data_IF_582680892440
#
_entry.id   IF_582680892440
#
_cell.length_a   1.000
_cell.length_b   1.000
_cell.length_c   1.000
_cell.angle_alpha   90.00
_cell.angle_beta   90.00
_cell.angle_gamma   90.00
#
_symmetry.space_group_name_H-M   'P 1'
#
loop_
_entity.id
_entity.type
_entity.pdbx_description
1 polymer ?
#
# COMPACT_ATOMS: atom_id res chain seq x y z
N UNK A 1 -16.45 -16.14 -31.47
CA UNK A 1 -17.87 -15.25 -31.21
C UNK A 1 -17.30 -13.90 -30.38
N UNK A 2 -15.99 -13.58 -30.58
CA UNK A 2 -15.17 -11.80 -30.46
C UNK A 2 -15.18 -11.09 -31.37
N UNK A 3 -16.39 -10.58 -32.33
CA UNK A 3 -16.43 -9.80 -33.16
C UNK A 3 -17.26 -8.61 -32.82
N UNK A 4 -17.56 -8.47 -31.66
CA UNK A 4 -18.81 -7.30 -31.48
C UNK A 4 -17.89 -6.56 -30.36
N UNK A 5 -17.05 -6.92 -30.02
CA UNK A 5 -16.21 -5.30 -29.04
C UNK A 5 -15.63 -4.20 -30.29
N UNK A 6 -15.93 -2.99 -30.28
CA UNK A 6 -14.86 -2.33 -31.07
C UNK A 6 -13.57 -2.53 -30.96
N UNK A 7 -12.42 -1.61 -31.30
CA UNK A 7 -11.27 -1.75 -31.46
C UNK A 7 -11.22 -0.28 -29.91
N UNK A 8 -10.83 -1.10 -28.66
CA UNK A 8 -10.78 -0.23 -27.41
C UNK A 8 -9.41 0.55 -27.40
N UNK A 9 -9.20 1.91 -26.67
CA UNK A 9 -8.02 2.61 -26.02
C UNK A 9 -7.61 1.82 -25.41
N UNK A 10 -6.37 1.20 -25.32
CA UNK A 10 -5.56 0.61 -23.89
C UNK A 10 -4.88 1.90 -23.28
N UNK A 11 -4.88 1.96 -21.97
CA UNK A 11 -4.39 2.52 -21.37
C UNK A 11 -2.94 1.83 -20.64
N UNK A 12 -1.80 2.83 -20.99
CA UNK A 12 -0.38 2.41 -20.71
C UNK A 12 -0.16 2.20 -19.05
N UNK A 13 0.09 1.50 -18.72
CA UNK A 13 1.06 1.36 -17.31
C UNK A 13 2.34 1.31 -17.33
N UNK A 14 2.83 2.04 -16.60
CA UNK A 14 4.43 2.09 -17.10
C UNK A 14 5.16 1.35 -15.94
N UNK A 15 4.43 1.19 -14.72
CA UNK A 15 5.16 0.13 -13.98
C UNK A 15 4.04 -0.69 -13.25
N UNK A 16 3.11 -0.50 -13.13
CA UNK A 16 1.87 -2.00 -12.55
C UNK A 16 1.82 -2.62 -13.99
N UNK A 17 1.50 -3.78 -13.12
CA UNK A 17 1.57 -5.29 -14.19
C UNK A 17 0.33 -5.83 -13.77
N UNK A 18 -0.13 -6.07 -12.59
CA UNK A 18 -1.70 -6.57 -12.31
C UNK A 18 -2.51 -5.75 -12.98
N UNK A 19 -2.89 -4.60 -13.45
CA UNK A 19 -3.99 -4.07 -13.94
C UNK A 19 -3.53 -3.97 -15.25
N UNK A 20 -4.76 -4.13 -16.20
CA UNK A 20 -5.13 -3.33 -17.29
C UNK A 20 -6.06 -2.81 -17.47
N UNK A 21 -6.45 -1.99 -18.33
CA UNK A 21 -7.30 -0.78 -18.79
C UNK A 21 -7.79 -0.89 -20.32
N UNK A 22 -9.06 -0.66 -20.73
CA UNK A 22 -8.96 -0.79 -21.85
C UNK A 22 -10.96 0.10 -22.05
N UNK A 23 -10.39 1.41 -23.05
CA UNK A 23 -11.58 2.33 -22.91
C UNK A 23 -12.70 1.57 -24.25
N UNK A 24 -13.89 2.11 -24.03
CA UNK A 24 -14.78 1.70 -24.96
C UNK A 24 -15.09 2.71 -25.15
N UNK A 25 -16.10 2.58 -26.22
CA UNK A 25 -17.39 3.60 -26.15
C UNK A 25 -18.68 3.27 -25.58
N UNK A 26 -18.54 3.68 -24.34
CA UNK A 26 -19.79 4.17 -23.27
C UNK A 26 -19.52 3.05 -21.97
N UNK A 27 -17.98 2.41 -22.34
CA UNK A 27 -17.74 1.61 -21.19
C UNK A 27 -16.22 1.30 -20.81
N UNK A 28 -15.59 1.38 -19.72
CA UNK A 28 -13.99 0.88 -19.67
C UNK A 28 -14.33 -0.63 -19.04
N UNK A 29 -13.07 -1.39 -19.31
CA UNK A 29 -13.07 -2.89 -18.57
C UNK A 29 -11.96 -2.40 -18.45
N UNK A 30 -11.70 -3.25 -16.90
CA UNK A 30 -10.80 -3.06 -16.22
C UNK A 30 -10.14 -4.74 -15.85
N UNK A 31 -9.26 -5.19 -16.06
CA UNK A 31 -8.68 -6.57 -15.55
C UNK A 31 -7.56 -6.35 -14.60
N UNK A 32 -7.84 -7.06 -13.53
CA UNK A 32 -6.86 -7.52 -12.76
C UNK A 32 -5.95 -8.27 -12.72
N UNK A 33 -5.18 -9.15 -12.86
CA UNK A 33 -4.24 -10.38 -12.81
C UNK A 33 -4.19 -10.70 -11.69
N UNK A 34 -4.60 -12.33 -11.57
CA UNK A 34 -4.09 -13.16 -10.18
C UNK A 34 -3.19 -13.12 -9.66
N UNK A 35 -2.30 -12.59 -8.90
CA UNK A 35 -0.93 -12.32 -8.16
C UNK A 35 -0.73 -13.53 -7.82
N UNK A 36 -1.60 -14.64 -7.44
CA UNK A 36 -0.81 -15.95 -7.10
C UNK A 36 -1.02 -17.10 -7.95
N UNK A 37 -2.35 -17.43 -8.81
CA UNK A 37 -2.37 -17.71 -10.19
C UNK A 37 -1.91 -17.06 -11.26
N UNK A 38 -0.96 -17.99 -12.20
CA UNK A 38 -0.03 -17.33 -13.19
C UNK A 38 -0.98 -17.29 -14.47
N UNK A 39 -1.50 -16.80 -15.41
CA UNK A 39 -2.57 -16.67 -16.66
C UNK A 39 -4.07 -16.46 -16.13
N UNK A 40 -4.34 -16.47 -14.93
CA UNK A 40 -5.90 -16.02 -14.31
C UNK A 40 -6.08 -14.58 -14.51
N UNK A 41 -7.17 -13.95 -14.49
CA UNK A 41 -7.75 -12.65 -14.28
C UNK A 41 -8.20 -13.11 -12.59
N UNK A 42 -7.76 -12.22 -11.56
CA UNK A 42 -8.52 -12.30 -10.31
C UNK A 42 -9.84 -11.69 -10.77
N UNK A 43 -10.41 -10.50 -10.80
CA UNK A 43 -11.13 -9.94 -11.15
C UNK A 43 -11.49 -9.40 -12.63
N UNK A 44 -12.18 -8.83 -13.08
CA UNK A 44 -12.90 -8.51 -14.35
C UNK A 44 -14.11 -7.44 -13.72
N UNK A 45 -13.75 -5.83 -14.17
CA UNK A 45 -14.58 -4.97 -13.57
C UNK A 45 -15.15 -4.10 -15.06
N UNK A 46 -16.41 -4.15 -15.14
CA UNK A 46 -16.80 -3.25 -16.11
C UNK A 46 -17.10 -1.62 -16.10
N UNK A 47 -16.98 -1.12 -16.16
CA UNK A 47 -17.10 0.31 -15.47
C UNK A 47 -18.18 1.30 -16.60
N UNK A 48 -19.05 1.62 -16.35
CA UNK A 48 -20.06 2.09 -16.63
C UNK A 48 -20.38 3.61 -16.05
N UNK A 49 -20.73 4.92 -16.76
CA UNK A 49 -20.58 6.16 -16.03
C UNK A 49 -22.20 6.22 -15.75
N UNK A 50 -22.32 7.06 -14.97
CA UNK A 50 -23.84 6.89 -14.44
C UNK A 50 -24.48 7.81 -15.01
N UNK A 51 -24.15 8.42 -16.03
CA UNK A 51 -24.81 9.57 -16.82
C UNK A 51 -25.19 9.17 -18.08
N UNK A 52 -24.64 7.75 -18.85
CA UNK A 52 -24.57 6.95 -19.86
C UNK A 52 -25.99 6.35 -19.46
N UNK A 53 -26.33 5.68 -20.58
CA UNK A 53 -27.45 4.44 -20.90
C UNK A 53 -26.31 3.32 -20.76
N UNK A 54 -27.02 2.06 -20.13
CA UNK A 54 -26.57 0.92 -19.57
C UNK A 54 -26.44 0.25 -21.20
N UNK A 55 -24.96 0.19 -21.73
CA UNK A 55 -24.97 -0.75 -22.86
C UNK A 55 -25.66 -2.00 -23.36
N UNK A 56 -25.92 -2.32 -24.19
CA UNK A 56 -27.14 -3.60 -24.39
C UNK A 56 -26.21 -4.96 -24.59
N UNK A 57 -24.69 -4.71 -25.01
CA UNK A 57 -24.02 -5.67 -24.69
C UNK A 57 -22.60 -5.40 -24.11
N UNK A 58 -22.52 -5.73 -22.63
CA UNK A 58 -21.27 -5.61 -22.17
C UNK A 58 -20.53 -7.36 -22.24
N UNK A 59 -19.15 -7.20 -21.96
CA UNK A 59 -18.51 -8.20 -21.56
C UNK A 59 -18.76 -8.62 -20.42
N UNK A 60 -18.24 -9.78 -20.19
CA UNK A 60 -18.37 -10.85 -18.69
C UNK A 60 -17.43 -10.18 -17.64
N UNK A 61 -18.18 -9.79 -16.55
CA UNK A 61 -17.30 -8.60 -15.50
C UNK A 61 -18.57 -8.26 -14.64
N UNK A 62 -17.79 -7.51 -13.31
CA UNK A 62 -18.47 -6.79 -12.60
C UNK A 62 -19.02 -5.53 -12.96
N UNK A 63 -20.31 -5.21 -13.18
CA UNK A 63 -20.44 -3.78 -13.79
C UNK A 63 -20.46 -3.22 -12.72
N UNK A 64 -19.86 -1.97 -12.48
CA UNK A 64 -20.04 -0.94 -11.78
C UNK A 64 -20.25 0.65 -12.37
N UNK A 65 -20.88 1.37 -11.63
CA UNK A 65 -21.43 2.24 -12.15
C UNK A 65 -20.71 3.51 -11.65
N UNK A 66 -19.96 3.84 -12.69
CA UNK A 66 -19.31 5.14 -11.76
C UNK A 66 -19.47 6.76 -12.14
N UNK A 67 -18.83 7.61 -11.68
CA UNK A 67 -18.16 7.97 -10.67
C UNK A 67 -18.55 7.51 -9.32
N UNK A 68 -18.06 6.65 -8.62
CA UNK A 68 -18.93 5.89 -7.23
C UNK A 68 -19.36 7.78 -6.19
N UNK A 69 -20.56 7.24 -5.68
CA UNK A 69 -20.65 8.91 -4.72
C UNK A 69 -20.80 7.89 -3.23
N UNK A 70 -20.83 6.60 -3.15
CA UNK A 70 -20.69 6.19 -2.02
C UNK A 70 -19.89 4.67 -1.75
N UNK A 71 -18.80 4.62 -1.04
CA UNK A 71 -17.84 3.26 -0.69
C UNK A 71 -17.88 3.05 0.68
N UNK A 72 -18.03 1.98 0.92
CA UNK A 72 -17.28 1.72 2.20
C UNK A 72 -16.01 0.75 1.94
N UNK A 73 -15.41 1.35 2.74
CA UNK A 73 -13.33 1.05 2.57
C UNK A 73 -12.60 0.46 3.84
N UNK A 74 -12.09 -0.72 3.17
CA UNK A 74 -11.75 -1.72 4.43
C UNK A 74 -10.50 -1.37 4.59
N UNK A 75 -9.71 -0.52 4.19
CA UNK A 75 -8.29 -0.08 4.55
C UNK A 75 -8.00 1.68 4.92
N UNK A 76 -7.00 1.64 5.50
CA UNK A 76 -6.30 2.88 6.10
C UNK A 76 -5.63 3.63 4.87
N UNK A 77 -5.51 3.09 3.91
CA UNK A 77 -4.44 3.27 2.36
C UNK A 77 -5.32 4.39 1.43
N UNK A 78 -6.70 3.24 1.19
CA UNK A 78 -7.70 3.64 0.38
C UNK A 78 -8.29 4.70 0.84
N UNK A 79 -8.59 5.15 2.66
CA UNK A 79 -9.41 6.22 2.99
C UNK A 79 -8.35 7.34 2.55
N UNK A 80 -6.95 7.21 3.12
CA UNK A 80 -5.99 8.07 2.48
C UNK A 80 -5.89 8.90 1.46
N UNK A 81 -5.69 7.77 0.48
CA UNK A 81 -6.04 8.04 -1.38
C UNK A 81 -7.17 8.92 -1.70
N UNK A 82 -8.28 8.55 -1.11
CA UNK A 82 -9.66 8.94 -1.07
C UNK A 82 -9.44 10.83 -1.14
N UNK A 83 -8.84 11.08 0.31
CA UNK A 83 -8.33 12.29 0.32
C UNK A 83 -7.59 13.22 -0.11
N UNK A 84 -6.31 12.11 -0.99
CA UNK A 84 -5.71 13.06 -1.85
C UNK A 84 -5.92 13.66 -3.27
N UNK A 85 -7.16 12.11 -3.24
CA UNK A 85 -7.93 12.57 -4.54
C UNK A 85 -9.52 14.31 -4.11
N UNK A 86 -9.76 14.15 -3.11
CA UNK A 86 -10.38 15.14 -2.53
C UNK A 86 -12.12 14.77 -3.02
N UNK A 87 -11.99 13.36 -2.53
CA UNK A 87 -13.41 12.27 -2.36
C UNK A 87 -13.48 11.69 -1.40
N UNK A 88 -12.87 12.42 -0.26
CA UNK A 88 -13.18 11.71 1.17
C UNK A 88 -14.63 11.65 1.53
N UNK A 89 -15.77 12.56 1.16
CA UNK A 89 -16.86 13.03 0.97
C UNK A 89 -17.70 11.15 0.63
N UNK A 90 -16.90 10.80 -0.09
CA UNK A 90 -17.54 9.50 -0.43
C UNK A 90 -17.43 8.33 0.93
N UNK A 91 -16.65 8.46 1.53
CA UNK A 91 -16.80 7.24 2.52
C UNK A 91 -17.48 7.16 3.21
N UNK A 92 -18.68 6.08 3.41
CA UNK A 92 -19.51 5.93 4.17
C UNK A 92 -19.45 4.99 5.33
N UNK A 93 -18.71 4.01 5.03
CA UNK A 93 -18.04 2.94 6.15
C UNK A 93 -16.98 2.96 5.87
N UNK A 94 -16.44 2.32 6.79
CA UNK A 94 -14.80 1.31 7.11
C UNK A 94 -15.13 0.16 8.14
N UNK A 95 -14.37 -0.53 8.06
CA UNK A 95 -13.66 -1.62 8.39
C UNK A 95 -12.42 -0.84 9.56
N UNK A 96 -12.79 -2.16 9.96
CA UNK A 96 -11.05 -1.85 11.08
C UNK A 96 -10.98 -0.48 11.73
N UNK A 97 -12.39 0.29 12.15
CA UNK A 97 -12.16 1.88 12.56
C UNK A 97 -10.94 1.58 13.26
N UNK A 98 -10.50 1.09 14.59
CA UNK A 98 -9.88 1.38 15.62
C UNK A 98 -8.13 1.14 15.37
N UNK A 99 -8.05 0.86 13.94
CA UNK A 99 -6.69 0.95 13.23
C UNK A 99 -6.41 2.55 12.33
N UNK A 100 -7.24 2.97 11.76
CA UNK A 100 -7.62 4.08 11.57
C UNK A 100 -7.53 5.36 11.93
N UNK A 101 -5.97 5.81 11.75
CA UNK A 101 -5.70 6.85 12.76
C UNK A 101 -5.78 8.09 11.70
N UNK A 102 -6.27 8.30 11.06
CA UNK A 102 -6.46 9.43 10.01
C UNK A 102 -7.78 10.09 11.01
N UNK A 103 -7.13 11.73 11.30
CA UNK A 103 -8.71 12.27 12.49
C UNK A 103 -9.47 12.23 12.10
N UNK A 104 -9.56 12.66 10.38
CA UNK A 104 -11.02 13.06 9.88
C UNK A 104 -12.01 12.14 9.79
N UNK A 105 -11.29 11.21 9.38
CA UNK A 105 -11.90 9.63 9.73
C UNK A 105 -12.59 9.51 10.99
N UNK A 106 -11.92 9.58 12.21
CA UNK A 106 -12.12 9.45 13.43
C UNK A 106 -13.20 10.53 13.91
N UNK A 107 -13.01 12.24 13.19
CA UNK A 107 -14.19 12.50 13.86
C UNK A 107 -15.49 12.88 13.41
N UNK A 108 -15.26 12.07 11.59
CA UNK A 108 -16.70 11.85 10.86
C UNK A 108 -17.42 10.86 11.39
N UNK A 109 -16.89 9.50 11.91
CA UNK A 109 -17.27 8.32 12.58
C UNK A 109 -18.18 9.01 14.17
N UNK A 110 -16.85 9.63 15.08
CA UNK A 110 -17.93 10.15 15.96
C UNK A 110 -19.14 10.77 16.08
N UNK A 111 -18.70 11.64 14.39
CA UNK A 111 -20.50 12.11 14.38
C UNK A 111 -21.52 11.60 13.70
N UNK A 112 -21.38 10.15 13.69
CA UNK A 112 -22.32 8.97 12.66
C UNK A 112 -22.31 9.68 11.30
N UNK A 113 -21.44 10.05 10.63
CA UNK A 113 -21.44 10.56 9.34
C UNK A 113 -20.18 9.17 8.93
N UNK A 114 -19.76 8.65 9.07
CA UNK A 114 -19.24 7.40 9.05
C UNK A 114 -19.53 6.24 9.45
N UNK A 115 -19.86 4.96 8.97
CA UNK A 115 -20.56 3.91 9.76
C UNK A 115 -19.14 3.78 10.07
N UNK A 116 -18.90 2.78 10.97
CA UNK A 116 -17.69 1.75 12.15
C UNK A 116 -19.10 0.49 11.59
N UNK A 117 -18.07 -0.72 10.34
CA UNK A 117 -18.86 -1.46 9.45
C UNK A 117 -18.31 -3.08 10.12
N UNK A 118 -17.15 -2.73 11.23
CA UNK A 118 -16.65 -4.01 12.06
C UNK A 118 -15.15 -4.53 11.89
N UNK A 119 -14.62 -5.45 12.06
CA UNK A 119 -13.99 -6.24 11.50
C UNK A 119 -13.94 -6.67 10.28
N UNK A 120 -12.36 -6.15 9.45
CA UNK A 120 -12.63 -6.62 7.86
C UNK A 120 -12.54 -8.01 7.83
N UNK A 121 -12.38 -8.93 8.64
CA UNK A 121 -12.50 -10.52 8.65
C UNK A 121 -13.77 -10.84 8.52
N UNK A 122 -14.83 -9.94 9.25
CA UNK A 122 -15.88 -10.61 9.80
C UNK A 122 -16.85 -9.10 10.02
N UNK A 123 -17.46 -8.25 8.68
CA UNK A 123 -17.95 -7.21 8.70
C UNK A 123 -19.41 -7.32 9.17
N UNK A 124 -19.81 -6.04 10.10
CA UNK A 124 -20.93 -6.06 10.04
C UNK A 124 -22.19 -6.00 9.05
N UNK A 125 -22.75 -6.99 8.07
CA UNK A 125 -23.11 -6.78 6.98
C UNK A 125 -24.28 -6.28 7.02
N UNK A 126 -25.27 -6.24 7.91
CA UNK A 126 -26.38 -5.17 8.41
C UNK A 126 -26.24 -4.02 8.04
N UNK A 127 -25.52 -3.24 8.32
CA UNK A 127 -24.47 -1.87 8.43
C UNK A 127 -24.56 -2.09 6.95
N UNK A 128 -23.88 -2.39 6.16
CA UNK A 128 -23.09 -2.17 5.23
C UNK A 128 -24.26 -1.99 4.07
N UNK A 129 -25.48 -3.02 4.46
CA UNK A 129 -26.67 -3.07 3.71
C UNK A 129 -27.86 -1.52 3.59
N UNK A 130 -27.55 -1.49 5.33
CA UNK A 130 -28.46 -0.13 5.34
C UNK A 130 -27.35 1.35 4.34
N UNK A 131 -26.19 1.16 4.30
CA UNK A 131 -25.39 2.23 3.56
C UNK A 131 -25.84 1.92 2.03
N UNK A 132 -26.39 1.26 1.89
CA UNK A 132 -26.47 1.24 0.28
C UNK A 132 -25.73 1.72 -0.30
N UNK A 133 -24.19 1.33 -0.75
CA UNK A 133 -22.41 1.86 -1.19
C UNK A 133 -23.19 1.49 -2.62
N UNK A 134 -22.32 2.38 -3.34
CA UNK A 134 -21.78 2.22 -4.92
C UNK A 134 -20.92 0.38 -4.80
N UNK A 135 -20.34 0.65 -4.05
CA UNK A 135 -18.75 -0.53 -4.23
C UNK A 135 -18.65 -0.76 -2.60
N UNK A 136 -17.49 -1.46 -2.48
CA UNK A 136 -16.72 -1.87 -1.25
C UNK A 136 -15.57 -2.48 -1.66
N UNK A 137 -14.10 -1.45 -1.20
CA UNK A 137 -13.36 -1.56 -1.39
C UNK A 137 -12.43 -2.18 -0.24
N UNK A 138 -11.65 -3.82 -0.92
CA UNK A 138 -11.50 -4.24 0.18
C UNK A 138 -10.11 -4.84 0.19
N UNK A 139 -9.18 -5.60 0.27
CA UNK A 139 -8.07 -6.46 0.23
C UNK A 139 -7.97 -7.83 0.02
N UNK A 140 -7.76 -8.33 -1.39
CA UNK A 140 -7.85 -9.86 -1.45
C UNK A 140 -6.66 -10.63 -0.77
N UNK A 141 -6.90 -12.04 -0.57
CA UNK A 141 -5.57 -12.54 0.13
C UNK A 141 -5.78 -13.71 -0.36
N UNK A 142 -4.37 -14.76 -0.44
CA UNK A 142 -4.20 -15.94 -1.15
C UNK A 142 -4.97 -17.14 0.23
N UNK A 143 -5.97 -18.05 -0.52
CA UNK A 143 -7.36 -19.43 -0.46
C UNK A 143 -7.95 -18.11 0.77
N UNK A 144 -8.17 -16.93 0.62
CA UNK A 144 -9.26 -16.62 1.51
C UNK A 144 -10.78 -17.52 1.37
N UNK A 145 -11.13 -18.55 0.42
CA UNK A 145 -11.98 -18.84 0.56
C UNK A 145 -13.00 -18.04 -0.14
N UNK A 146 -13.22 -16.80 -0.81
CA UNK A 146 -14.32 -15.72 -0.90
C UNK A 146 -14.31 -14.66 0.22
N UNK A 147 -15.26 -13.72 -0.35
CA UNK A 147 -15.78 -12.63 1.16
C UNK A 147 -16.62 -13.02 1.46
N UNK A 148 -17.20 -14.60 2.27
CA UNK A 148 -18.21 -15.33 2.47
C UNK A 148 -19.58 -14.41 2.14
N UNK A 149 -20.46 -13.91 2.90
CA UNK A 149 -21.96 -13.21 2.80
C UNK A 149 -21.29 -11.91 2.17
N UNK A 150 -20.37 -10.99 2.29
CA UNK A 150 -19.92 -9.81 1.17
C UNK A 150 -20.85 -10.31 -0.02
N UNK A 151 -20.30 -11.43 -0.84
CA UNK A 151 -20.44 -12.30 -2.41
C UNK A 151 -21.60 -12.39 -2.39
N UNK A 152 -23.06 -12.25 -1.37
CA UNK A 152 -24.07 -12.41 -1.37
C UNK A 152 -24.98 -11.03 -1.57
N UNK A 153 -23.97 -9.96 -1.39
CA UNK A 153 -25.15 -9.12 -1.83
C UNK A 153 -24.48 -8.63 -3.14
N UNK A 154 -25.79 -7.76 -3.89
CA UNK A 154 -25.53 -6.87 -4.69
C UNK A 154 -25.21 -6.01 -5.13
N UNK A 155 -23.63 -5.58 -4.21
CA UNK A 155 -22.47 -4.72 -4.19
C UNK A 155 -21.25 -5.05 -4.71
N UNK A 156 -20.88 -4.51 -5.70
CA UNK A 156 -19.94 -4.46 -6.04
C UNK A 156 -18.73 -4.43 -5.20
N UNK A 157 -17.78 -5.86 -5.24
CA UNK A 157 -16.68 -5.47 -4.42
C UNK A 157 -14.71 -5.32 -4.87
N UNK A 158 -14.53 -4.59 -4.87
CA UNK A 158 -13.25 -3.77 -5.87
C UNK A 158 -12.27 -4.21 -4.73
N UNK A 159 -11.80 -5.50 -5.63
CA UNK A 159 -10.50 -6.00 -5.17
C UNK A 159 -9.28 -5.05 -5.45
N UNK A 160 -8.44 -4.75 -3.92
CA UNK A 160 -7.32 -3.69 -3.73
C UNK A 160 -6.25 -4.68 -3.74
N UNK A 161 -5.86 -5.25 -5.02
CA UNK A 161 -4.37 -6.41 -5.09
C UNK A 161 -2.65 -5.52 -5.12
N UNK A 162 -3.29 -3.54 -5.04
CA UNK A 162 -1.82 -3.17 -5.63
C UNK A 162 -0.56 -3.77 -4.18
N UNK A 163 -1.10 -4.22 -3.49
CA UNK A 163 -0.04 -4.59 -2.72
C UNK A 163 0.88 -5.55 -2.27
N UNK A 164 -0.10 -5.99 -3.59
CA UNK A 164 0.85 -7.69 -4.56
C UNK A 164 2.17 -7.10 -5.93
N UNK A 165 2.43 -5.73 -5.75
CA UNK A 165 3.21 -5.36 -6.93
C UNK A 165 4.79 -5.77 -6.18
N UNK A 166 5.35 -5.62 -6.70
CA UNK A 166 6.90 -5.76 -6.78
C UNK A 166 7.80 -4.51 -6.44
N UNK A 167 6.75 -3.68 -7.54
CA UNK A 167 7.98 -2.75 -7.18
C UNK A 167 6.70 -1.28 -6.71
N UNK A 168 7.59 -0.35 -5.58
CA UNK A 168 7.23 1.29 -4.63
C UNK A 168 5.92 1.55 -5.77
N UNK A 169 6.77 2.01 -7.27
CA UNK A 169 5.89 2.89 -8.08
C UNK A 169 4.87 1.95 -9.00
N UNK A 170 5.13 0.71 -9.23
CA UNK A 170 3.92 0.22 -9.39
C UNK A 170 2.85 -0.12 -8.63
N UNK A 171 3.06 -0.47 -7.23
CA UNK A 171 1.85 -0.16 -6.45
C UNK A 171 1.10 1.41 -6.33
N UNK A 172 2.38 2.40 -6.30
CA UNK A 172 1.89 3.69 -6.73
C UNK A 172 0.81 3.87 -7.70
N UNK A 173 0.91 3.44 -8.81
CA UNK A 173 0.36 3.90 -10.41
C UNK A 173 -0.70 3.26 -10.12
N UNK A 174 -1.40 2.27 -9.38
CA UNK A 174 -3.04 1.79 -9.18
C UNK A 174 -4.05 3.14 -8.48
N UNK A 175 -2.97 3.96 -8.15
CA UNK A 175 -4.21 5.12 -8.22
C UNK A 175 -4.94 5.74 -9.44
N UNK A 176 -5.00 5.22 -10.38
CA UNK A 176 -4.94 5.82 -11.64
C UNK A 176 -6.34 4.71 -11.84
N UNK A 177 -6.05 3.76 -11.42
CA UNK A 177 -7.66 3.09 -11.20
C UNK A 177 -8.33 3.57 -10.62
N UNK A 178 -7.99 3.84 -9.14
CA UNK A 178 -8.76 4.48 -8.26
C UNK A 178 -9.79 6.06 -8.87
N UNK A 179 -8.93 6.56 -9.64
CA UNK A 179 -9.14 7.69 -10.09
C UNK A 179 -10.10 7.66 -10.71
N UNK A 180 -10.43 6.27 -11.67
CA UNK A 180 -11.19 5.94 -12.53
C UNK A 180 -12.60 5.58 -12.02
N UNK A 181 -12.70 4.71 -10.49
CA UNK A 181 -13.31 4.61 -9.81
C UNK A 181 -14.38 5.99 -9.14
N UNK A 182 -13.75 7.10 -8.94
CA UNK A 182 -14.40 7.84 -8.00
C UNK A 182 -14.16 9.27 -9.50
N UNK A 183 -14.57 8.98 -10.64
CA UNK A 183 -13.88 10.09 -11.22
C UNK A 183 -13.03 11.03 -11.05
N UNK A 184 -11.97 10.98 -10.71
CA UNK A 184 -11.18 11.62 -10.34
C UNK A 184 -9.20 11.50 -11.50
N UNK A 185 -9.36 10.30 -12.68
CA UNK A 185 -8.77 9.91 -13.43
C UNK A 185 -7.81 11.15 -13.32
N UNK A 186 -7.84 12.55 -13.80
CA UNK A 186 -7.09 13.80 -14.24
C UNK A 186 -5.89 14.22 -12.69
N UNK A 187 -6.56 14.23 -11.06
CA UNK A 187 -5.97 13.81 -10.24
C UNK A 187 -4.99 13.25 -10.19
N UNK A 188 -5.45 11.79 -10.49
CA UNK A 188 -4.51 10.67 -9.95
C UNK A 188 -3.72 10.36 -11.10
N UNK A 189 -3.83 10.89 -11.78
CA UNK A 189 -2.88 11.25 -13.29
C UNK A 189 -1.66 12.06 -12.89
N UNK A 190 -2.04 13.39 -12.19
CA UNK A 190 -1.14 14.30 -11.71
C UNK A 190 -0.53 14.24 -10.51
N UNK A 191 -0.66 13.31 -9.83
CA UNK A 191 -0.45 12.60 -8.61
C UNK A 191 0.58 11.45 -8.44
N UNK A 192 0.34 10.84 -9.39
CA UNK A 192 0.99 9.83 -9.72
C UNK A 192 2.39 10.09 -10.18
N UNK A 193 2.10 11.41 -11.90
CA UNK A 193 3.36 11.96 -12.16
C UNK A 193 4.43 12.70 -11.01
N UNK A 194 3.44 13.53 -10.18
CA UNK A 194 4.81 13.86 -8.67
C UNK A 194 5.20 12.58 -8.23
N UNK A 195 4.56 12.10 -7.81
CA UNK A 195 5.43 10.63 -6.99
C UNK A 195 6.32 9.87 -8.37
N UNK A 196 6.15 9.17 -9.51
CA UNK A 196 7.18 9.23 -10.38
C UNK A 196 8.32 10.02 -10.50
N UNK A 197 8.15 11.30 -10.33
CA UNK A 197 9.23 12.47 -10.23
C UNK A 197 10.08 12.17 -9.26
N UNK A 198 9.65 12.50 -7.91
CA UNK A 198 10.29 12.85 -7.26
C UNK A 198 10.81 11.47 -6.61
N UNK A 199 10.61 10.45 -6.74
CA UNK A 199 10.99 8.73 -6.65
C UNK A 199 12.29 8.86 -7.39
N UNK A 200 12.13 9.04 -8.64
CA UNK A 200 13.46 9.00 -9.45
C UNK A 200 14.53 10.00 -9.29
N UNK A 201 13.87 11.37 -9.10
CA UNK A 201 14.74 12.31 -8.38
C UNK A 201 15.89 12.40 -7.38
N UNK A 202 14.71 11.66 -6.47
CA UNK A 202 15.68 10.93 -5.34
C UNK A 202 16.63 10.16 -5.58
N UNK A 203 16.08 8.54 -6.21
CA UNK A 203 17.02 7.78 -6.66
C UNK A 203 18.03 8.27 -7.64
N UNK A 204 17.94 9.05 -8.36
CA UNK A 204 19.77 9.43 -9.01
C UNK A 204 20.16 10.60 -8.12
N UNK A 205 20.24 10.74 -6.98
CA UNK A 205 20.57 11.49 -6.06
C UNK A 205 21.26 10.02 -4.89
N UNK A 206 20.79 9.14 -4.70
CA UNK A 206 20.95 8.13 -4.30
C UNK A 206 22.40 7.37 -5.16
N UNK A 207 21.96 7.03 -6.52
CA UNK A 207 23.00 6.97 -7.88
C UNK A 207 24.31 7.42 -7.46
N UNK A 208 24.27 8.86 -7.27
CA UNK A 208 25.43 10.10 -7.68
C UNK A 208 26.09 9.76 -6.23
N UNK A 209 25.87 9.52 -5.25
CA UNK A 209 26.34 8.94 -3.77
C UNK A 209 26.88 7.98 -3.69
N UNK A 210 26.78 7.26 -4.74
CA UNK A 210 27.28 5.66 -4.47
C UNK A 210 26.78 4.44 -3.39
N UNK A 211 27.47 3.50 -2.87
CA UNK A 211 27.34 2.55 -1.77
C UNK A 211 27.20 3.09 -0.78
N UNK A 212 25.78 2.89 -0.08
CA UNK A 212 25.91 3.65 1.29
C UNK A 212 26.03 2.67 2.32
N UNK A 213 25.46 2.88 3.59
CA UNK A 213 25.47 2.10 4.57
C UNK A 213 24.56 0.44 4.23
N UNK A 214 24.87 -0.44 4.99
CA UNK A 214 24.06 -1.66 5.21
C UNK A 214 23.24 -0.99 6.10
N UNK A 215 21.58 -2.06 5.84
CA UNK A 215 20.71 -1.56 6.73
C UNK A 215 19.84 -2.94 7.39
N UNK A 216 19.52 -3.06 8.15
CA UNK A 216 18.43 -3.88 8.68
C UNK A 216 17.10 -3.75 8.98
N UNK A 217 16.28 -4.53 8.36
CA UNK A 217 15.13 -3.60 8.75
C UNK A 217 14.09 -4.46 9.64
N UNK A 218 12.90 -3.85 10.11
CA UNK A 218 11.99 -4.31 11.17
C UNK A 218 12.67 -5.00 12.87
N UNK A 219 11.53 -5.82 13.59
CA UNK A 219 12.79 -5.66 14.61
C UNK A 219 11.77 -7.73 14.72
N UNK A 220 11.62 -8.55 15.99
CA UNK A 220 11.45 -9.47 16.38
C UNK A 220 9.70 -9.16 17.06
N UNK A 221 8.79 -10.18 16.15
CA UNK A 221 7.25 -9.63 16.88
C UNK A 221 6.53 -11.06 17.22
N UNK A 222 7.01 -11.53 18.80
CA UNK A 222 6.92 -12.78 19.62
C UNK A 222 8.56 -13.29 19.06
N UNK A 223 7.65 -14.72 18.46
CA UNK A 223 9.44 -15.29 18.36
C UNK A 223 10.30 -15.21 16.96
N UNK A 224 9.25 -14.34 16.16
CA UNK A 224 9.87 -14.42 14.62
C UNK A 224 9.92 -13.37 14.61
N UNK A 225 11.44 -12.86 13.45
CA UNK A 225 11.46 -11.72 12.80
C UNK A 225 11.15 -11.68 11.10
N UNK A 226 9.90 -10.76 11.10
CA UNK A 226 10.21 -10.84 9.64
C UNK A 226 10.58 -10.20 8.99
N UNK A 227 11.84 -10.52 8.13
CA UNK A 227 12.21 -9.20 7.44
C UNK A 227 12.07 -9.58 6.24
N UNK A 228 11.52 -7.93 5.11
CA UNK A 228 11.63 -7.65 3.91
C UNK A 228 12.49 -9.08 3.34
N UNK A 229 11.52 -9.62 1.99
CA UNK A 229 12.99 -10.34 0.96
C UNK A 229 13.25 -9.30 0.14
N UNK A 230 14.36 -10.32 -0.59
CA UNK A 230 15.19 -9.21 -1.63
C UNK A 230 14.10 -8.53 -3.04
N UNK A 231 13.31 -8.95 -3.23
CA UNK A 231 12.15 -9.34 -3.93
C UNK A 231 11.23 -8.00 -3.68
N UNK A 232 11.09 -7.90 -2.37
CA UNK A 232 10.07 -6.98 -2.00
C UNK A 232 10.08 -5.47 -2.60
N UNK A 233 8.87 -4.71 -1.97
CA UNK A 233 8.53 -3.68 -2.38
C UNK A 233 9.96 -3.01 -1.72
N UNK A 234 10.12 -3.21 -0.25
CA UNK A 234 11.23 -2.37 0.58
C UNK A 234 12.59 -2.65 0.59
N UNK A 235 12.64 -4.12 0.10
CA UNK A 235 13.84 -4.63 -0.79
C UNK A 235 14.37 -3.86 -2.18
N UNK A 236 13.15 -3.83 -3.11
CA UNK A 236 13.73 -2.81 -4.06
C UNK A 236 13.80 -1.19 -3.58
N UNK A 237 13.06 -0.77 -2.41
CA UNK A 237 13.35 0.71 -2.11
C UNK A 237 15.05 0.61 -0.93
N UNK A 238 15.08 -0.38 -0.81
CA UNK A 238 16.95 -0.37 -0.31
C UNK A 238 17.47 -0.01 -1.17
N UNK A 239 17.67 -0.84 -2.56
CA UNK A 239 18.39 -0.90 -3.46
C UNK A 239 18.38 0.46 -4.39
N UNK A 240 17.32 1.06 -4.61
CA UNK A 240 16.99 2.61 -5.06
C UNK A 240 17.63 3.24 -4.00
N UNK A 241 17.25 3.36 -3.16
CA UNK A 241 18.29 4.33 -1.89
C UNK A 241 19.69 3.64 -2.32
N UNK A 242 20.13 3.03 -2.63
CA UNK A 242 21.79 2.73 -2.75
C UNK A 242 22.16 1.90 -1.71
N UNK A 243 21.52 1.35 -0.79
CA UNK A 243 21.80 0.85 0.35
C UNK A 243 22.30 -0.81 0.35
N UNK A 244 23.20 -1.20 1.25
CA UNK A 244 23.70 -2.85 1.12
C UNK A 244 22.42 -3.85 2.30
N UNK A 245 22.19 -4.32 1.58
CA UNK A 245 20.99 -5.15 2.34
C UNK A 245 21.09 -7.40 2.71
N UNK A 246 21.35 -7.74 4.02
CA UNK A 246 21.39 -9.08 4.43
C UNK A 246 21.03 -9.66 3.26
N UNK A 247 19.75 -9.71 2.99
CA UNK A 247 18.69 -10.26 1.63
C UNK A 247 18.72 -10.31 0.47
N UNK A 248 19.36 -8.68 0.15
CA UNK A 248 19.02 -8.52 -1.14
C UNK A 248 19.51 -9.21 -2.37
N UNK A 249 19.65 -10.68 -2.36
CA UNK A 249 19.74 -11.90 -3.26
C UNK A 249 18.61 -12.73 -2.83
N UNK A 250 17.60 -12.69 -2.15
CA UNK A 250 16.37 -13.16 -1.53
C UNK A 250 15.29 -12.75 -2.95
N UNK A 251 14.78 -13.95 -3.22
CA UNK A 251 13.83 -13.92 -4.35
C UNK A 251 12.46 -14.05 -3.87
N UNK A 252 11.97 -13.91 -2.68
CA UNK A 252 10.96 -13.65 -1.93
C UNK A 252 10.24 -12.06 -2.51
N UNK A 253 9.09 -11.66 -2.83
CA UNK A 253 8.10 -10.25 -3.50
C UNK A 253 7.79 -9.86 -1.45
N UNK A 254 7.41 -11.36 -0.67
CA UNK A 254 7.08 -10.95 0.44
C UNK A 254 8.21 -10.87 1.55
N UNK A 255 7.28 -11.37 3.34
CA UNK A 255 8.41 -11.41 4.41
C UNK A 255 9.24 -12.70 4.08
N UNK A 256 10.25 -12.54 4.97
CA UNK A 256 11.15 -14.14 5.49
C UNK A 256 10.89 -14.59 6.77
N UNK A 257 10.29 -15.33 7.46
CA UNK A 257 9.66 -15.68 8.39
C UNK A 257 11.38 -15.89 9.53
N UNK A 258 12.33 -15.48 9.84
CA UNK A 258 13.79 -15.60 10.46
C UNK A 258 13.30 -15.71 12.29
N UNK A 259 13.94 -17.09 13.04
CA UNK A 259 14.42 -16.80 14.57
C UNK A 259 15.28 -15.66 14.60
N UNK A 260 15.23 -15.12 15.92
CA UNK A 260 16.54 -14.49 15.91
C UNK A 260 18.14 -14.79 15.96
N UNK A 261 18.12 -15.77 16.03
CA UNK A 261 19.82 -16.37 15.92
C UNK A 261 19.90 -15.79 14.36
N UNK A 262 19.11 -16.52 13.85
CA UNK A 262 19.75 -15.77 12.05
C UNK A 262 19.69 -15.25 11.66
N UNK A 263 18.87 -14.27 11.97
CA UNK A 263 18.55 -12.54 11.88
C UNK A 263 19.92 -12.11 12.89
N UNK A 264 20.72 -12.63 13.47
CA UNK A 264 21.92 -11.67 14.41
C UNK A 264 22.72 -12.79 13.57
N UNK A 265 23.01 -13.72 13.54
CA UNK A 265 24.39 -14.45 12.68
C UNK A 265 24.33 -13.58 10.85
N UNK A 266 23.13 -13.14 10.30
CA UNK A 266 23.70 -12.46 8.90
C UNK A 266 23.44 -10.95 8.60
N UNK A 267 22.96 -10.09 10.03
CA UNK A 267 22.82 -8.95 10.16
C UNK A 267 23.29 -8.20 10.96
N UNK A 268 24.38 -9.07 12.32
CA UNK A 268 25.02 -8.45 13.40
C UNK A 268 26.00 -7.12 12.94
N UNK A 269 26.71 -6.86 11.75
CA UNK A 269 27.33 -5.56 11.58
C UNK A 269 26.89 -4.87 10.80
N UNK A 270 25.82 -4.98 10.46
CA UNK A 270 24.58 -3.33 9.70
C UNK A 270 25.01 -2.16 10.40
N UNK A 271 24.74 -1.32 9.45
CA UNK A 271 25.30 -0.06 9.90
C UNK A 271 24.39 0.75 10.48
N UNK A 272 23.12 0.33 10.37
CA UNK A 272 21.90 0.70 10.18
C UNK A 272 21.25 0.21 10.45
N UNK A 273 19.98 0.60 11.69
CA UNK A 273 18.63 -0.61 12.09
C UNK A 273 16.91 0.60 11.91
N UNK A 274 16.22 0.17 10.88
CA UNK A 274 15.44 0.55 10.86
C UNK A 274 14.13 -0.19 11.68
N UNK A 275 13.19 0.28 12.52
CA UNK A 275 11.91 -0.53 12.58
C UNK A 275 10.83 0.36 12.69
N UNK A 276 9.64 -0.75 12.53
CA UNK A 276 8.27 0.01 12.99
C UNK A 276 7.94 -0.36 14.45
N UNK A 277 7.39 0.29 15.28
CA UNK A 277 6.37 -0.33 16.50
C UNK A 277 5.37 1.25 16.78
N UNK A 278 4.21 0.45 17.32
CA UNK A 278 2.87 0.68 17.99
C UNK A 278 2.73 1.25 19.96
N UNK A 279 3.17 2.89 19.84
CA UNK A 279 3.53 2.58 21.26
C UNK A 279 2.93 4.08 21.74
N UNK A 280 2.40 4.52 22.64
CA UNK A 280 1.88 6.23 22.91
C UNK A 280 3.18 6.76 23.51
N UNK A 281 4.44 5.53 23.81
CA UNK A 281 5.45 6.59 23.98
C UNK A 281 6.50 6.36 22.85
N UNK A 282 7.37 7.37 23.06
CA UNK A 282 8.55 7.30 21.48
C UNK A 282 9.55 6.00 22.35
N UNK A 283 10.04 5.04 21.51
CA UNK A 283 11.05 4.06 21.81
C UNK A 283 12.15 5.06 22.42
N UNK A 284 12.74 4.26 23.35
CA UNK A 284 14.01 4.22 23.82
C UNK A 284 14.98 3.49 23.09
N UNK A 285 16.25 3.37 23.49
CA UNK A 285 16.91 2.14 23.54
C UNK A 285 16.83 1.29 24.57
N UNK A 286 16.79 1.77 26.08
CA UNK A 286 16.39 0.90 27.15
C UNK A 286 15.12 0.58 27.08
N UNK A 287 14.00 0.95 26.57
CA UNK A 287 12.88 0.08 25.86
C UNK A 287 13.06 -0.87 25.17
N UNK A 288 13.47 -0.64 23.85
CA UNK A 288 14.46 -1.59 22.75
C UNK A 288 14.89 -2.85 23.72
N UNK A 289 15.86 -2.46 24.58
CA UNK A 289 16.61 -3.67 24.92
C UNK A 289 15.61 -4.30 26.44
N UNK A 290 14.87 -3.99 26.17
CA UNK A 290 13.61 -4.80 27.53
C UNK A 290 12.80 -5.28 26.98
N UNK A 291 12.18 -5.10 25.13
CA UNK A 291 12.13 -6.35 24.35
C UNK A 291 12.89 -7.23 24.06
N UNK A 292 14.20 -7.18 23.64
CA UNK A 292 14.92 -8.27 23.89
C UNK A 292 16.46 -7.71 24.01
N UNK A 293 16.98 -8.74 24.98
CA UNK A 293 18.37 -7.93 25.60
C UNK A 293 19.26 -8.73 24.66
N UNK A 294 19.55 -9.65 23.41
CA UNK A 294 19.68 -9.81 22.46
C UNK A 294 20.20 -8.77 21.31
N UNK A 295 19.41 -7.56 21.59
CA UNK A 295 19.32 -6.45 20.29
C UNK A 295 21.08 -5.34 20.65
N UNK A 296 21.01 -5.45 21.65
CA UNK A 296 22.53 -4.98 22.03
C UNK A 296 23.54 -5.83 21.29
N UNK A 297 23.37 -6.81 20.62
CA UNK A 297 24.64 -7.69 19.95
C UNK A 297 24.69 -6.71 18.62
N UNK A 298 23.52 -6.40 17.83
CA UNK A 298 24.17 -5.50 16.92
C UNK A 298 24.81 -4.54 16.54
N UNK A 299 25.73 -4.14 15.60
CA UNK A 299 26.52 -3.16 15.40
C UNK A 299 25.92 -1.63 15.65
N UNK A 300 24.64 -1.91 14.91
CA UNK A 300 23.86 -0.74 14.68
C UNK A 300 23.14 0.06 16.23
N UNK A 301 23.24 -0.78 16.72
CA UNK A 301 22.39 -0.70 18.11
C UNK A 301 23.47 -0.08 19.09
N UNK A 302 24.74 -0.58 18.93
CA UNK A 302 25.92 -0.48 19.99
C UNK A 302 26.65 1.18 19.22
N UNK A 303 26.01 1.46 17.95
CA UNK A 303 26.91 2.79 17.51
C UNK A 303 25.69 3.88 17.39
N UNK A 304 24.63 3.82 18.14
CA UNK A 304 23.06 4.29 18.10
C UNK A 304 22.54 4.76 16.75
N UNK A 305 22.74 3.96 15.94
CA UNK A 305 22.28 4.18 14.44
C UNK A 305 21.19 3.37 13.91
N UNK A 306 20.05 3.63 14.84
CA UNK A 306 19.08 2.79 15.47
C UNK A 306 17.81 3.80 15.29
N UNK A 307 16.60 3.41 14.10
CA UNK A 307 15.41 4.43 13.40
C UNK A 307 14.14 3.62 14.09
N UNK A 308 13.81 4.13 14.61
CA UNK A 308 12.12 3.94 15.11
C UNK A 308 10.93 4.99 14.51
N UNK A 309 9.82 4.06 13.70
CA UNK A 309 8.80 4.37 12.83
C UNK A 309 7.35 4.14 13.95
N UNK A 310 7.38 5.62 14.97
CA UNK A 310 5.55 4.93 15.80
C UNK A 310 4.89 5.37 14.62
N UNK A 311 3.75 3.80 13.90
CA UNK A 311 2.95 4.06 13.62
C UNK A 311 1.63 4.83 13.81
N UNK A 312 1.64 4.65 15.46
CA UNK A 312 0.52 5.44 15.74
C UNK A 312 0.67 6.87 15.55
N UNK A 313 1.79 7.81 15.37
CA UNK A 313 1.88 9.34 15.32
C UNK A 313 2.16 9.29 13.80
N UNK A 314 2.92 8.58 13.56
CA UNK A 314 3.38 8.87 11.98
C UNK A 314 1.85 8.37 10.39
N UNK A 315 2.09 8.90 9.52
CA UNK A 315 0.65 8.42 8.87
C UNK A 315 1.81 7.52 7.76
N UNK A 316 2.24 6.34 8.47
CA UNK A 316 3.21 5.81 7.40
C UNK A 316 2.01 4.75 6.46
N UNK A 317 1.65 3.84 7.53
CA UNK A 317 0.50 2.58 7.03
C UNK A 317 -0.92 3.70 5.83
N UNK A 318 -0.93 4.61 6.23
CA UNK A 318 -1.71 5.87 5.54
C UNK A 318 -1.51 6.23 4.42
N UNK A 319 0.21 6.40 3.61
CA UNK A 319 0.72 7.35 2.74
C UNK A 319 1.60 6.77 2.27
N UNK A 320 2.52 5.63 2.90
CA UNK A 320 3.85 4.98 2.23
C UNK A 320 3.23 3.89 1.04
N UNK A 321 2.23 3.31 1.01
CA UNK A 321 2.16 2.63 -0.33
C UNK A 321 1.41 3.55 -1.44
N UNK A 322 1.13 4.58 -1.48
CA UNK A 322 0.82 5.99 -2.88
C UNK A 322 1.83 6.99 -2.65
N UNK A 323 2.58 6.71 -1.50
CA UNK A 323 3.83 7.52 -1.68
C UNK A 323 5.16 7.09 -0.96
N UNK A 324 5.65 6.47 -2.32
CA UNK A 324 7.03 5.75 -1.49
C UNK A 324 8.08 6.60 -1.79
N UNK A 325 7.88 7.64 -2.55
CA UNK A 325 8.77 8.79 -3.06
C UNK A 325 9.11 9.67 -1.56
N UNK A 326 8.29 9.53 -0.56
CA UNK A 326 8.22 9.73 0.82
C UNK A 326 9.07 9.23 1.83
N UNK A 327 9.06 7.49 1.25
CA UNK A 327 9.46 6.54 2.06
C UNK A 327 11.21 6.56 1.88
N UNK A 328 11.33 6.52 0.24
CA UNK A 328 12.76 6.55 -0.45
C UNK A 328 13.42 7.87 0.08
N UNK A 329 12.79 9.34 0.63
CA UNK A 329 13.39 9.38 0.85
C UNK A 329 14.25 9.85 2.50
N UNK A 330 13.42 8.78 3.20
CA UNK A 330 13.58 8.49 4.72
C UNK A 330 14.78 7.62 4.65
N UNK A 331 14.83 6.86 3.62
CA UNK A 331 15.47 5.77 3.10
C UNK A 331 16.84 5.64 2.45
N UNK A 332 17.26 6.84 2.28
CA UNK A 332 18.21 7.44 1.29
C UNK A 332 18.96 8.29 2.76
N UNK A 333 17.80 9.05 3.01
CA UNK A 333 18.65 9.89 4.07
C UNK A 333 19.68 9.17 5.45
N UNK A 334 18.68 7.97 5.81
CA UNK A 334 19.37 7.02 6.64
C UNK A 334 20.73 6.18 6.26
N UNK A 335 20.39 5.58 4.50
CA UNK A 335 21.70 5.15 4.59
C UNK A 335 22.75 6.02 4.03
N UNK A 336 22.41 7.03 3.64
CA UNK A 336 23.55 8.22 3.08
C UNK A 336 23.71 9.74 4.17
N UNK A 337 23.89 9.12 5.36
CA UNK A 337 24.36 10.19 6.48
C UNK A 337 24.60 11.21 5.71
N UNK A 338 23.84 12.41 6.09
CA UNK A 338 24.47 14.05 5.83
C UNK A 338 24.21 14.39 4.22
N UNK A 339 23.71 13.39 3.51
CA UNK A 339 23.42 13.52 1.95
C UNK A 339 22.59 14.79 1.56
N UNK A 340 23.14 15.53 -0.01
CA UNK A 340 22.12 16.96 0.44
C UNK A 340 20.95 16.35 -0.76
N UNK A 341 20.27 17.53 -0.86
CA UNK A 341 19.26 17.60 -2.03
C UNK A 341 17.90 16.41 -1.29
N UNK A 342 17.65 15.76 -0.09
CA UNK A 342 16.75 15.45 0.76
C UNK A 342 16.02 16.03 1.69
N UNK A 343 14.88 15.99 2.04
CA UNK A 343 14.17 16.20 2.82
C UNK A 343 14.35 16.10 3.95
N UNK A 344 13.68 16.50 5.55
CA UNK A 344 13.96 15.95 6.55
C UNK A 344 13.26 14.72 6.78
N UNK A 345 13.56 13.46 7.40
CA UNK A 345 12.92 12.36 7.77
C UNK A 345 11.64 12.27 8.50
N UNK A 346 10.19 12.12 7.61
CA UNK A 346 9.00 11.98 7.77
C UNK A 346 8.65 10.85 8.77
N UNK A 347 8.35 9.56 8.48
CA UNK A 347 8.19 8.32 9.55
C UNK A 347 9.35 8.18 10.66
N UNK A 348 10.46 8.11 10.03
CA UNK A 348 11.50 7.70 11.12
C UNK A 348 12.16 8.66 12.34
N UNK A 349 12.43 8.14 13.21
CA UNK A 349 13.22 9.28 14.17
C UNK A 349 14.08 8.45 14.25
N UNK A 350 15.57 9.02 15.07
CA UNK A 350 16.61 8.46 15.32
C UNK A 350 16.51 7.90 16.52
N UNK A 351 16.47 6.92 17.99
CA UNK A 351 16.09 6.91 18.81
C UNK A 351 17.83 7.63 19.90
#
# INVERSE_FOLDING_TARGET
>A
MDRLLGSGDSVSFKYATLPSIVEYDGYTVVNIENPWKDGKALHTYVLVPKDAEMPVHLPKGTVIRTPLQKAVVFTTVHCSLLMDFGCQDKIAGVADLKYIKIPWIQKQAKAGRIVDCGDGMSPLIEKIIDLHPDAILLSPFENSGGYGRLEELDIPLVECAEYMEVSPLARAEWMRFYGLLFGRQKRADNLFAEVDKNYNDLKKIAEKAGEGRSLMIDKQVGSVWYVPGGRSTIGQMVKDAGGRYPWAYDEHSGSLSLPFETVLEEAFDTEAWMFRYDSEQPMTPDMLLSEQEGYGQFRAFQTGEVYGCNVRTTRFYAESPFRPDRLLNDFIQIIHPGIKGVKPLRYYRKL
#
